data_IF_820355887111
#
_entry.id   IF_820355887111
#
_cell.length_a   1.000
_cell.length_b   1.000
_cell.length_c   1.000
_cell.angle_alpha   90.00
_cell.angle_beta   90.00
_cell.angle_gamma   90.00
#
_symmetry.space_group_name_H-M   'P 1'
#
loop_
_entity.id
_entity.type
_entity.pdbx_description
1 polymer ?
#
# COMPACT_ATOMS: atom_id res chain seq x y z
N UNK A 1 -7.97 -45.02 -14.39
CA UNK A 1 -7.36 -46.11 -13.39
C UNK A 1 -8.30 -45.66 -12.28
N UNK A 2 -9.20 -46.08 -11.69
CA UNK A 2 -10.52 -45.70 -10.46
C UNK A 2 -9.71 -44.82 -9.18
N UNK A 3 -10.43 -43.71 -8.58
CA UNK A 3 -10.50 -43.32 -7.38
C UNK A 3 -10.91 -43.85 -6.32
N UNK A 4 -10.02 -43.21 -5.51
CA UNK A 4 -10.39 -44.42 -3.91
C UNK A 4 -10.33 -43.05 -2.96
N UNK A 5 -11.44 -42.59 -2.17
CA UNK A 5 -11.60 -41.94 -1.37
C UNK A 5 -11.10 -42.14 0.00
N UNK A 6 -11.12 -41.44 1.30
CA UNK A 6 -11.50 -41.28 2.91
C UNK A 6 -10.16 -40.82 3.59
N UNK A 7 -9.96 -40.08 4.57
CA UNK A 7 -11.29 -39.73 5.41
C UNK A 7 -10.88 -37.73 5.92
N UNK A 8 -11.99 -37.62 6.30
CA UNK A 8 -11.68 -36.52 7.48
C UNK A 8 -11.09 -36.42 8.60
N UNK A 9 -10.80 -35.50 9.30
CA UNK A 9 -10.49 -35.48 10.67
C UNK A 9 -11.03 -33.79 10.96
N UNK A 10 -11.98 -34.22 12.03
CA UNK A 10 -12.25 -33.03 12.84
C UNK A 10 -11.64 -32.50 13.77
N UNK A 11 -11.85 -30.77 13.66
CA UNK A 11 -10.99 -30.22 14.27
C UNK A 11 -10.95 -29.90 16.07
N UNK A 12 -9.82 -29.22 16.41
CA UNK A 12 -10.09 -28.44 17.66
C UNK A 12 -9.77 -27.14 17.35
N UNK A 13 -10.59 -26.20 18.41
CA UNK A 13 -10.35 -24.61 18.48
C UNK A 13 -9.87 -24.50 20.00
N UNK A 14 -9.55 -23.43 19.62
CA UNK A 14 -8.35 -22.34 20.83
C UNK A 14 -6.95 -22.78 21.14
N UNK A 15 -5.83 -21.93 21.31
CA UNK A 15 -5.56 -21.18 22.61
C UNK A 15 -5.13 -19.92 22.32
N UNK A 16 -5.12 -19.05 22.42
CA UNK A 16 -4.45 -17.53 22.95
C UNK A 16 -3.79 -17.39 23.58
N UNK A 17 -2.15 -17.17 23.04
CA UNK A 17 -1.44 -16.88 24.12
C UNK A 17 -0.04 -16.40 22.97
N UNK A 18 0.14 -14.94 23.51
CA UNK A 18 1.05 -14.42 22.74
C UNK A 18 2.56 -14.97 22.75
N UNK A 19 2.60 -15.10 21.39
CA UNK A 19 4.15 -15.65 20.86
C UNK A 19 4.70 -14.31 20.40
N UNK A 20 5.69 -13.46 20.87
CA UNK A 20 6.68 -13.00 19.92
C UNK A 20 6.95 -13.68 18.99
N UNK A 21 6.07 -13.23 17.50
CA UNK A 21 6.70 -13.79 16.08
C UNK A 21 8.34 -13.14 16.29
N UNK A 22 9.21 -13.93 17.00
CA UNK A 22 10.41 -13.93 15.86
C UNK A 22 10.32 -13.49 14.43
N UNK A 23 10.73 -12.00 13.90
CA UNK A 23 11.11 -11.60 13.19
C UNK A 23 11.83 -12.08 12.23
N UNK A 24 11.90 -13.35 11.60
CA UNK A 24 12.95 -13.95 11.23
C UNK A 24 13.40 -12.88 9.87
N UNK A 25 14.31 -12.33 10.00
CA UNK A 25 14.81 -11.55 9.08
C UNK A 25 15.02 -12.28 7.25
N UNK A 26 14.10 -11.64 6.85
CA UNK A 26 14.05 -12.00 5.28
C UNK A 26 14.13 -11.14 5.36
N UNK A 27 15.09 -11.24 4.05
CA UNK A 27 16.08 -10.42 3.08
C UNK A 27 15.22 -9.78 2.04
N UNK A 28 14.56 -8.76 2.89
CA UNK A 28 13.58 -7.44 1.64
C UNK A 28 14.10 -6.50 1.99
N UNK A 29 14.66 -5.08 1.42
CA UNK A 29 14.59 -3.91 1.90
C UNK A 29 15.69 -3.52 2.90
N UNK A 30 16.14 -2.36 2.49
CA UNK A 30 16.96 -1.40 3.80
C UNK A 30 16.06 -1.54 4.99
N UNK A 31 16.65 -1.53 5.85
CA UNK A 31 15.64 -1.82 7.61
C UNK A 31 14.65 -0.57 7.79
N UNK A 32 15.58 0.66 7.61
CA UNK A 32 14.29 1.45 7.36
C UNK A 32 13.67 1.76 6.54
N UNK A 33 13.04 1.03 5.22
CA UNK A 33 12.19 1.60 4.41
C UNK A 33 10.81 0.95 5.24
N UNK A 34 10.95 -0.52 5.19
CA UNK A 34 9.79 -1.71 6.06
C UNK A 34 9.15 -0.75 6.21
N UNK A 35 9.42 0.11 7.41
CA UNK A 35 8.41 0.65 8.41
C UNK A 35 7.55 1.78 7.72
N UNK A 36 8.14 2.44 6.91
CA UNK A 36 7.70 3.27 5.93
C UNK A 36 6.61 2.56 4.99
N UNK A 37 6.92 1.64 4.50
CA UNK A 37 5.86 0.90 3.34
C UNK A 37 4.67 0.27 4.58
N UNK A 38 4.68 0.08 6.01
CA UNK A 38 3.89 -0.31 6.85
C UNK A 38 3.22 0.74 6.94
N UNK A 39 3.72 1.94 7.58
CA UNK A 39 2.87 3.03 7.40
C UNK A 39 1.82 3.35 5.93
N UNK A 40 2.35 3.50 5.24
CA UNK A 40 1.79 3.78 3.67
C UNK A 40 0.49 3.03 3.59
N UNK A 41 0.94 1.76 3.40
CA UNK A 41 -0.06 0.42 3.75
C UNK A 41 -1.33 0.76 4.25
N UNK A 42 -0.78 0.87 5.93
CA UNK A 42 -1.99 1.22 6.65
C UNK A 42 -3.15 2.52 6.60
N UNK A 43 -2.24 3.20 5.84
CA UNK A 43 -2.82 4.40 5.42
C UNK A 43 -3.67 4.24 4.12
N UNK A 44 -3.19 3.00 3.46
CA UNK A 44 -4.22 3.01 2.12
C UNK A 44 -5.54 1.65 2.43
N UNK A 45 -4.86 1.17 3.67
CA UNK A 45 -6.09 0.50 4.08
C UNK A 45 -7.50 1.33 4.58
N UNK A 46 -6.99 2.53 5.15
CA UNK A 46 -8.05 3.95 5.81
C UNK A 46 -9.08 3.99 4.60
N UNK A 47 -8.65 4.62 3.59
CA UNK A 47 -8.67 4.76 2.30
C UNK A 47 -9.35 4.05 1.38
N UNK A 48 -10.87 3.87 0.94
CA UNK A 48 -11.35 2.84 0.84
C UNK A 48 -10.78 3.12 -0.76
N UNK A 49 -10.12 2.43 -1.88
CA UNK A 49 -9.76 2.95 -3.43
C UNK A 49 -11.20 2.72 -4.23
N UNK A 50 -11.52 4.18 -4.97
CA UNK A 50 -12.32 4.26 -5.91
C UNK A 50 -12.11 3.91 -6.89
N UNK A 51 -12.87 3.04 -7.82
CA UNK A 51 -12.30 2.66 -9.21
C UNK A 51 -13.12 4.05 -9.61
N UNK A 52 -11.84 4.70 -10.59
CA UNK A 52 -11.74 6.11 -11.49
C UNK A 52 -12.30 6.34 -12.65
N UNK A 53 -13.53 5.93 -12.87
CA UNK A 53 -14.28 6.12 -14.41
C UNK A 53 -14.26 7.78 -15.41
N UNK A 54 -14.35 7.07 -16.40
CA UNK A 54 -14.36 8.29 -17.38
C UNK A 54 -15.17 9.31 -17.03
N UNK A 55 -16.32 8.94 -16.61
CA UNK A 55 -17.47 10.33 -15.60
C UNK A 55 -17.23 11.02 -15.00
N UNK A 56 -16.06 10.03 -14.24
CA UNK A 56 -15.48 11.30 -13.14
C UNK A 56 -14.85 12.37 -13.66
N UNK A 57 -13.78 11.96 -15.12
CA UNK A 57 -12.91 12.81 -14.84
C UNK A 57 -13.81 14.13 -15.82
N UNK A 58 -14.92 13.89 -16.46
CA UNK A 58 -15.43 15.14 -17.21
C UNK A 58 -16.46 15.97 -16.68
N UNK A 59 -15.35 17.41 -16.49
CA UNK A 59 -16.52 18.82 -15.69
C UNK A 59 -16.99 19.34 -17.01
N UNK A 60 -18.16 19.40 -17.12
CA UNK A 60 -18.89 20.32 -18.59
C UNK A 60 -18.51 21.70 -18.84
N UNK A 61 -17.66 22.71 -17.50
CA UNK A 61 -17.54 23.86 -17.33
C UNK A 61 -16.03 24.26 -17.48
N UNK A 62 -15.46 23.06 -17.54
CA UNK A 62 -13.58 23.28 -17.82
C UNK A 62 -12.89 23.66 -18.92
N UNK A 63 -12.41 25.04 -19.09
CA UNK A 63 -11.85 25.17 -20.65
C UNK A 63 -10.19 24.76 -20.31
N UNK A 64 -9.38 24.65 -19.46
CA UNK A 64 -8.15 23.74 -19.40
C UNK A 64 -8.41 22.88 -18.10
N UNK A 65 -7.78 21.79 -19.20
CA UNK A 65 -7.64 20.14 -18.48
C UNK A 65 -6.15 20.11 -17.87
N UNK A 66 -5.59 19.82 -16.51
CA UNK A 66 -4.28 19.30 -16.09
C UNK A 66 -4.86 18.08 -16.05
N UNK A 67 -4.00 16.94 -16.49
CA UNK A 67 -3.75 15.30 -16.15
C UNK A 67 -2.55 15.34 -15.62
N UNK A 68 -2.49 14.11 -14.78
CA UNK A 68 -1.68 13.68 -13.93
C UNK A 68 -1.45 12.25 -13.92
N UNK A 69 -0.25 11.50 -13.92
CA UNK A 69 -0.71 10.22 -14.26
C UNK A 69 0.31 9.08 -13.48
N UNK A 70 0.04 8.63 -12.70
CA UNK A 70 1.13 8.07 -11.81
C UNK A 70 1.69 6.77 -13.22
N UNK A 71 3.05 6.80 -12.55
CA UNK A 71 3.69 5.43 -13.56
C UNK A 71 3.36 4.22 -12.21
N UNK A 72 3.46 2.71 -12.88
CA UNK A 72 3.75 1.86 -11.53
C UNK A 72 5.76 1.68 -11.24
N UNK A 73 6.15 1.20 -10.53
CA UNK A 73 7.44 0.90 -10.36
C UNK A 73 7.82 -0.06 -11.01
N UNK A 74 9.40 0.43 -12.16
CA UNK A 74 9.90 -0.15 -12.93
C UNK A 74 10.29 -1.48 -12.30
N UNK A 75 11.22 -2.44 -13.33
CA UNK A 75 11.54 -3.62 -12.56
C UNK A 75 13.16 -3.70 -12.01
N UNK A 76 13.56 -2.75 -11.70
CA UNK A 76 14.87 -2.28 -11.09
C UNK A 76 14.67 -1.56 -9.80
N UNK A 77 13.69 -0.47 -9.82
CA UNK A 77 13.16 -0.14 -8.57
C UNK A 77 12.00 -1.49 -7.68
N UNK A 78 11.73 -1.95 -8.32
CA UNK A 78 11.19 -3.46 -7.70
C UNK A 78 12.77 -4.18 -6.94
N UNK A 79 13.60 -4.62 -7.18
CA UNK A 79 14.31 -5.45 -7.45
C UNK A 79 15.13 -4.61 -6.04
N UNK A 80 15.41 -3.22 -6.27
CA UNK A 80 15.99 -2.54 -4.88
C UNK A 80 15.10 -2.16 -3.51
N UNK A 81 13.61 -2.83 -3.69
CA UNK A 81 12.93 -2.74 -2.84
C UNK A 81 12.07 -0.91 -2.31
N UNK A 82 12.45 -0.54 -3.46
CA UNK A 82 12.14 1.28 -3.51
C UNK A 82 10.10 1.01 -2.93
N UNK A 83 9.84 2.12 -2.84
CA UNK A 83 8.72 2.26 -1.88
C UNK A 83 7.99 3.46 -2.84
N UNK A 84 7.18 2.49 -3.13
CA UNK A 84 5.74 3.48 -3.79
C UNK A 84 5.07 4.15 -2.79
N UNK A 85 5.51 5.86 -3.13
CA UNK A 85 5.31 6.44 -1.77
C UNK A 85 3.96 7.27 -2.62
N UNK A 86 2.95 7.20 -3.67
CA UNK A 86 2.03 7.38 -4.19
C UNK A 86 0.48 6.85 -4.19
N UNK A 87 -0.62 7.00 -3.52
CA UNK A 87 -1.41 7.44 -3.80
C UNK A 87 -2.62 7.60 -4.42
N UNK A 88 -3.27 7.35 -5.21
CA UNK A 88 -4.59 7.98 -5.79
C UNK A 88 -5.91 7.46 -5.17
N UNK A 89 -6.95 8.23 -4.62
CA UNK A 89 -7.65 8.01 -3.54
C UNK A 89 -9.09 8.36 -4.96
N UNK A 90 -8.90 9.45 -5.32
CA UNK A 90 -10.10 9.41 -6.56
C UNK A 90 -9.30 10.28 -7.58
N UNK A 91 -10.09 10.43 -8.87
CA UNK A 91 -10.03 11.36 -10.18
C UNK A 91 -8.92 12.49 -10.35
N UNK A 92 -9.63 13.38 -9.94
CA UNK A 92 -8.89 14.60 -9.30
C UNK A 92 -7.98 14.89 -8.31
N UNK A 93 -7.64 13.74 -7.50
CA UNK A 93 -6.79 14.14 -6.55
C UNK A 93 -5.47 13.26 -6.55
N UNK A 94 -4.71 13.27 -5.93
CA UNK A 94 -3.23 12.12 -5.80
C UNK A 94 -2.44 12.61 -4.20
N UNK A 95 -2.05 11.61 -3.77
CA UNK A 95 -1.23 11.93 -2.31
C UNK A 95 -0.34 11.61 -2.63
N UNK A 96 0.64 12.33 -1.92
CA UNK A 96 2.61 12.30 -1.84
C UNK A 96 2.48 12.02 -0.66
N UNK A 97 3.26 10.78 -0.03
CA UNK A 97 3.61 10.42 1.37
C UNK A 97 5.47 10.66 1.32
N UNK A 98 5.35 11.66 1.74
CA UNK A 98 6.85 12.06 2.15
C UNK A 98 7.54 11.55 3.96
N UNK A 99 8.41 10.88 3.68
CA UNK A 99 8.75 10.53 4.35
C UNK A 99 10.12 10.53 5.18
N UNK A 100 9.25 11.11 6.67
CA UNK A 100 10.34 12.05 7.61
C UNK A 100 10.80 11.49 8.66
N UNK A 101 11.29 12.10 9.45
CA UNK A 101 12.29 11.72 10.61
C UNK A 101 12.01 12.94 11.32
N UNK A 102 11.68 13.06 12.81
CA UNK A 102 11.33 13.61 13.87
C UNK A 102 12.89 14.02 14.65
N UNK A 103 13.40 14.91 15.06
CA UNK A 103 14.50 15.29 15.72
C UNK A 103 14.66 14.00 16.60
N UNK A 104 14.15 13.73 17.20
CA UNK A 104 13.76 12.38 18.29
C UNK A 104 14.23 11.02 17.46
N UNK A 105 14.59 11.40 16.32
CA UNK A 105 14.57 9.76 15.09
C UNK A 105 13.02 8.94 15.08
N UNK A 106 11.88 9.17 15.21
CA UNK A 106 10.39 9.00 15.11
C UNK A 106 10.30 8.97 13.72
N UNK A 107 10.06 7.97 13.11
CA UNK A 107 9.62 8.14 11.73
C UNK A 107 8.20 9.14 11.91
N UNK A 108 8.06 9.27 10.50
CA UNK A 108 6.63 9.85 10.26
C UNK A 108 5.80 9.63 8.66
N UNK A 109 4.93 10.07 8.43
CA UNK A 109 4.47 10.06 7.44
C UNK A 109 3.90 11.69 7.18
N UNK A 110 4.59 12.63 6.12
CA UNK A 110 3.67 14.05 6.15
C UNK A 110 2.93 13.47 4.72
N UNK A 111 1.87 13.98 4.64
CA UNK A 111 0.67 13.48 3.56
C UNK A 111 0.11 14.48 3.15
N UNK A 112 0.90 14.93 1.54
CA UNK A 112 0.60 16.20 0.41
C UNK A 112 -0.47 15.69 -0.41
N UNK A 113 -1.70 16.50 -0.10
CA UNK A 113 -3.19 16.04 -1.38
C UNK A 113 -3.01 17.71 -2.06
N UNK A 114 -2.62 17.02 -3.54
CA UNK A 114 -2.70 17.60 -4.80
C UNK A 114 -4.12 17.78 -5.40
N UNK A 115 -4.73 18.48 -5.97
CA UNK A 115 -5.69 18.38 -6.63
C UNK A 115 -5.71 19.32 -8.05
N UNK A 116 -5.84 18.60 -9.27
CA UNK A 116 -5.63 19.12 -10.27
C UNK A 116 -6.71 18.67 -11.86
#
# INVERSE_FOLDING_TARGET
RKMSIVEKQVGKSKNRSGTELVRTNSSVGKSGNIEFLEMINDFQYQITPKKISISDIIQNDTKIIVCVRKRPLNARENSRAEIDIICVPDAHSILVHECKLKVDLTKYLDNHKFQY
#
